data_IF_169095881791
#
_entry.id   IF_169095881791
#
_cell.length_a   1.000
_cell.length_b   1.000
_cell.length_c   1.000
_cell.angle_alpha   90.00
_cell.angle_beta   90.00
_cell.angle_gamma   90.00
#
_symmetry.space_group_name_H-M   'P 1'
#
loop_
_entity.id
_entity.type
_entity.pdbx_description
1 polymer ?
#
# COMPACT_ATOMS: atom_id res chain seq x y z
N UNK A 1 17.52 -0.34 3.13
CA UNK A 1 16.67 -0.83 1.68
C UNK A 1 17.29 0.47 0.66
N UNK A 2 17.25 0.23 -0.65
CA UNK A 2 17.25 0.82 -2.00
C UNK A 2 15.64 1.39 -1.53
N UNK A 3 15.33 2.66 -2.31
CA UNK A 3 13.76 3.23 -2.25
C UNK A 3 14.01 4.52 -3.71
N UNK A 4 13.21 4.48 -4.09
CA UNK A 4 12.92 5.74 -5.10
C UNK A 4 11.87 6.84 -4.11
N UNK A 5 12.92 7.88 -3.78
CA UNK A 5 12.75 8.92 -3.45
C UNK A 5 12.19 9.97 -4.21
N UNK A 6 10.88 10.62 -3.95
CA UNK A 6 10.34 11.69 -4.58
C UNK A 6 10.53 12.84 -3.92
N UNK A 7 11.61 14.13 -3.83
CA UNK A 7 11.78 14.84 -3.09
C UNK A 7 10.73 15.79 -2.89
N UNK A 8 9.98 15.97 -4.13
CA UNK A 8 9.30 17.50 -4.33
C UNK A 8 8.31 17.15 -5.81
N UNK A 9 7.05 17.60 -6.44
CA UNK A 9 6.52 17.94 -6.91
C UNK A 9 7.48 18.20 -8.25
N UNK A 10 7.29 17.64 -9.36
CA UNK A 10 8.11 18.41 -10.51
C UNK A 10 9.42 17.62 -11.00
N UNK A 11 10.35 17.01 -10.43
CA UNK A 11 11.67 16.59 -9.82
C UNK A 11 11.21 15.15 -10.72
N UNK A 12 12.96 14.54 -11.02
CA UNK A 12 12.69 13.02 -11.05
C UNK A 12 12.60 12.19 -9.72
N UNK A 13 12.73 10.67 -9.73
CA UNK A 13 13.08 9.85 -8.41
C UNK A 13 14.06 10.21 -8.50
N UNK A 14 14.95 9.98 -7.57
CA UNK A 14 16.07 9.95 -6.44
C UNK A 14 16.12 8.51 -6.04
N UNK A 15 17.10 7.68 -6.64
CA UNK A 15 17.36 6.28 -5.77
C UNK A 15 18.33 6.29 -4.54
N UNK A 16 17.80 5.94 -4.06
CA UNK A 16 18.70 6.51 -2.33
C UNK A 16 18.92 5.12 -1.64
N UNK A 17 19.91 5.20 -0.59
CA UNK A 17 19.10 4.12 0.80
C UNK A 17 18.90 4.93 1.86
N UNK A 18 17.77 4.44 1.98
CA UNK A 18 17.30 4.78 3.29
C UNK A 18 16.87 4.09 4.38
N UNK A 19 17.32 4.01 5.84
CA UNK A 19 16.58 3.14 6.75
C UNK A 19 15.70 1.95 6.43
N UNK A 20 16.15 0.73 6.81
CA UNK A 20 15.07 -0.33 6.56
C UNK A 20 14.25 0.06 7.55
N UNK A 21 12.55 -0.28 7.13
CA UNK A 21 11.59 0.26 8.32
C UNK A 21 11.84 -1.16 9.42
N UNK A 22 11.13 -0.76 10.94
CA UNK A 22 11.22 -1.47 12.02
C UNK A 22 9.61 -1.85 12.39
N UNK A 23 8.86 -2.27 12.19
CA UNK A 23 7.61 -2.58 12.86
C UNK A 23 7.25 -2.43 13.99
N UNK A 24 6.30 -1.41 14.93
CA UNK A 24 6.12 -1.33 15.79
C UNK A 24 4.76 -2.04 16.16
N UNK A 25 4.36 -2.10 17.76
CA UNK A 25 3.06 -2.64 17.51
C UNK A 25 1.83 -2.41 16.57
N UNK A 26 1.05 -3.40 16.25
CA UNK A 26 -0.16 -3.23 14.73
C UNK A 26 0.88 -2.95 13.79
N UNK A 27 1.78 -3.49 13.45
CA UNK A 27 2.49 -2.86 12.15
C UNK A 27 2.95 -3.92 11.72
N UNK A 28 3.57 -3.92 10.56
CA UNK A 28 4.39 -5.20 9.78
C UNK A 28 5.15 -4.82 8.63
N UNK A 29 5.96 -5.21 8.32
CA UNK A 29 7.07 -5.04 7.48
C UNK A 29 6.82 -5.92 6.14
N UNK A 30 6.82 -5.86 5.30
CA UNK A 30 6.72 -6.92 3.69
C UNK A 30 7.68 -6.49 2.92
N UNK A 31 8.46 -7.43 2.52
CA UNK A 31 9.06 -7.01 1.29
C UNK A 31 8.02 -7.12 -0.58
N UNK A 32 8.87 -6.09 -0.72
CA UNK A 32 8.11 -5.23 -2.03
C UNK A 32 8.91 -6.47 -3.44
N UNK A 33 7.86 -6.71 -3.81
CA UNK A 33 8.48 -7.89 -4.41
C UNK A 33 7.78 -6.97 -6.36
N UNK A 34 6.74 -6.79 -6.22
CA UNK A 34 6.29 -5.67 -7.13
C UNK A 34 5.49 -4.54 -6.95
N UNK A 35 5.79 -3.26 -7.83
CA UNK A 35 4.84 -2.43 -6.84
C UNK A 35 4.36 -1.50 -8.35
N UNK A 36 3.25 -1.12 -8.96
CA UNK A 36 2.51 -0.91 -10.04
C UNK A 36 3.15 0.67 -10.33
N UNK A 37 2.60 1.07 -11.46
CA UNK A 37 3.25 2.48 -12.20
C UNK A 37 2.07 2.88 -13.02
N UNK A 38 0.91 2.97 -11.94
CA UNK A 38 -0.23 4.06 -12.48
C UNK A 38 -0.43 5.64 -12.77
N UNK A 39 -1.47 5.70 -13.26
CA UNK A 39 -1.28 7.52 -13.86
C UNK A 39 -1.23 7.68 -12.24
N UNK A 40 -1.86 7.23 -11.56
CA UNK A 40 -1.50 8.46 -10.00
C UNK A 40 -0.23 8.69 -9.48
N UNK A 41 0.25 7.52 -10.05
CA UNK A 41 1.91 8.09 -9.65
C UNK A 41 2.62 9.24 -10.66
N UNK A 42 2.49 9.27 -12.05
CA UNK A 42 2.62 10.20 -12.94
C UNK A 42 1.88 11.29 -12.32
N UNK A 43 0.99 11.21 -12.01
CA UNK A 43 0.23 12.44 -11.19
C UNK A 43 0.78 13.46 -10.06
N UNK A 44 1.68 12.24 -9.00
CA UNK A 44 1.96 12.93 -7.70
C UNK A 44 3.51 13.29 -8.44
N UNK A 45 3.98 12.96 -8.89
CA UNK A 45 4.84 13.25 -9.68
C UNK A 45 5.03 14.80 -10.26
N UNK A 46 4.10 14.92 -10.78
CA UNK A 46 3.84 16.04 -11.94
C UNK A 46 3.09 16.95 -10.94
N UNK A 47 2.84 16.93 -9.79
CA UNK A 47 2.50 17.83 -8.64
C UNK A 47 0.61 18.14 -8.75
N UNK A 48 -0.18 17.23 -9.23
CA UNK A 48 -1.52 17.24 -9.67
C UNK A 48 -2.17 16.19 -8.53
N UNK A 49 -1.91 16.00 -7.25
CA UNK A 49 -1.76 15.54 -6.25
C UNK A 49 -1.22 16.25 -4.67
N UNK A 50 -1.68 16.23 -4.13
CA UNK A 50 -0.84 16.21 -2.42
C UNK A 50 -0.32 15.26 -1.94
N UNK A 51 1.17 14.97 -1.32
CA UNK A 51 1.74 14.09 -0.83
C UNK A 51 2.71 14.66 0.17
N UNK A 52 3.17 14.09 0.97
CA UNK A 52 3.86 14.50 2.07
C UNK A 52 5.61 14.38 1.56
N UNK A 53 6.35 15.25 0.93
CA UNK A 53 7.55 14.96 0.79
C UNK A 53 8.74 15.44 1.75
N UNK A 54 9.37 14.82 1.54
CA UNK A 54 10.16 13.37 0.52
C UNK A 54 9.33 12.66 1.03
N UNK A 55 8.89 11.35 0.09
CA UNK A 55 7.97 10.12 -0.40
C UNK A 55 8.55 8.98 -0.88
N UNK A 56 8.15 8.14 -0.79
CA UNK A 56 8.58 6.77 -1.50
C UNK A 56 6.66 6.66 -1.83
N UNK A 57 6.75 6.89 -3.34
CA UNK A 57 5.51 6.69 -3.74
C UNK A 57 5.04 4.90 -3.49
N UNK A 58 4.06 5.24 -4.38
CA UNK A 58 3.31 3.76 -4.82
C UNK A 58 2.67 2.74 -3.82
N UNK A 59 1.65 2.25 -4.37
CA UNK A 59 0.37 1.60 -3.43
C UNK A 59 -0.36 0.17 -4.20
N UNK A 60 0.09 -0.05 -5.33
CA UNK A 60 0.02 -1.16 -5.93
C UNK A 60 0.99 -2.15 -5.71
N UNK A 61 1.16 -3.16 -4.55
CA UNK A 61 2.18 -3.38 -4.12
C UNK A 61 1.70 -5.02 -3.87
N UNK A 62 2.78 -5.68 -4.49
CA UNK A 62 2.87 -7.28 -4.40
C UNK A 62 3.81 -7.63 -3.21
N UNK A 63 3.38 -8.20 -2.27
CA UNK A 63 4.88 -8.61 -0.81
C UNK A 63 4.71 -9.96 -0.40
N UNK A 64 5.82 -10.18 0.63
CA UNK A 64 5.61 -10.67 1.81
C UNK A 64 6.23 -10.35 2.61
N UNK A 65 5.47 -10.70 3.63
CA UNK A 65 5.56 -9.89 5.31
C UNK A 65 7.17 -10.84 5.46
N UNK A 66 7.91 -10.08 6.41
CA UNK A 66 9.02 -10.29 6.45
C UNK A 66 9.31 -10.21 7.80
N UNK A 67 8.65 -9.09 8.63
CA UNK A 67 8.38 -9.26 10.48
C UNK A 67 6.81 -8.46 10.24
N UNK A 68 6.31 -8.78 11.59
CA UNK A 68 5.32 -8.77 12.74
C UNK A 68 5.70 -7.70 13.80
N UNK A 69 5.31 -6.58 13.93
CA UNK A 69 5.22 -5.71 15.58
C UNK A 69 4.42 -6.52 16.26
N UNK A 70 5.77 -6.83 17.53
CA UNK A 70 5.05 -7.66 18.63
C UNK A 70 3.79 -6.16 19.43
N UNK A 71 2.58 -7.36 19.33
CA UNK A 71 1.32 -6.87 19.72
C UNK A 71 0.68 -7.71 20.18
N UNK A 72 -0.19 -7.54 21.65
CA UNK A 72 -1.21 -9.04 22.09
C UNK A 72 -2.07 -8.77 21.17
N UNK A 73 -2.54 -9.31 20.08
CA UNK A 73 -3.31 -9.46 19.53
C UNK A 73 -4.01 -9.00 18.31
N UNK A 74 -3.19 -7.71 18.30
CA UNK A 74 -2.89 -7.16 17.21
C UNK A 74 -2.25 -7.58 15.42
N UNK A 75 -1.87 -8.57 15.45
CA UNK A 75 -0.57 -9.25 14.73
C UNK A 75 -1.75 -8.98 13.32
N UNK A 76 -3.25 -9.06 13.38
CA UNK A 76 -4.34 -9.54 12.17
C UNK A 76 -4.23 -10.83 11.84
N UNK A 77 -3.68 -11.60 12.11
CA UNK A 77 -3.59 -12.85 11.80
C UNK A 77 -1.88 -13.17 10.89
N UNK A 78 -1.56 -12.16 10.63
CA UNK A 78 -0.20 -11.97 9.71
C UNK A 78 0.84 -12.71 10.22
N UNK A 79 1.67 -13.57 9.38
CA UNK A 79 2.66 -14.67 9.60
C UNK A 79 3.95 -14.17 8.84
N UNK A 80 5.22 -14.34 9.39
CA UNK A 80 6.49 -14.53 8.47
C UNK A 80 5.78 -15.52 7.21
N UNK A 81 6.53 -15.20 5.62
CA UNK A 81 6.37 -15.38 4.75
C UNK A 81 4.99 -15.43 4.11
N UNK A 82 3.72 -14.75 4.63
CA UNK A 82 2.36 -14.32 3.91
C UNK A 82 2.41 -13.89 2.52
N UNK A 83 1.67 -13.90 1.87
CA UNK A 83 1.99 -13.59 0.65
C UNK A 83 0.32 -12.25 0.66
N UNK A 84 0.99 -10.95 0.69
CA UNK A 84 0.13 -9.65 0.62
C UNK A 84 0.13 -8.75 -0.59
N UNK A 85 -1.18 -8.06 -0.44
CA UNK A 85 -0.85 -7.23 -0.98
C UNK A 85 -1.37 -5.73 -0.38
N UNK A 86 -1.35 -4.77 -0.65
CA UNK A 86 -1.93 -3.51 0.28
C UNK A 86 -3.40 -2.83 0.19
N UNK A 87 -3.84 -2.43 1.23
CA UNK A 87 -4.96 -1.75 1.15
C UNK A 87 -4.72 -0.14 1.19
N UNK A 88 -4.86 0.73 0.38
CA UNK A 88 -4.07 1.81 0.58
C UNK A 88 -4.63 2.76 1.05
N UNK A 89 -6.09 3.22 1.91
CA UNK A 89 -6.81 3.72 2.43
C UNK A 89 -5.85 3.76 3.61
N UNK A 90 -5.54 4.48 4.47
CA UNK A 90 -5.44 4.77 5.62
C UNK A 90 -6.07 5.03 6.90
N UNK A 91 -7.75 4.25 7.02
CA UNK A 91 -8.28 4.16 7.95
C UNK A 91 -8.19 4.29 9.75
N UNK A 92 -8.54 5.52 10.08
CA UNK A 92 -8.10 5.48 11.51
C UNK A 92 -9.27 5.67 12.34
N UNK A 93 -9.54 4.77 12.73
CA UNK A 93 -11.23 5.11 13.52
C UNK A 93 -12.42 4.59 12.67
N UNK A 94 -13.40 4.44 13.12
CA UNK A 94 -14.68 4.54 12.90
C UNK A 94 -16.03 5.33 12.44
N UNK A 95 -16.67 5.41 11.27
CA UNK A 95 -17.35 6.23 11.12
C UNK A 95 -18.91 4.86 10.47
N UNK A 96 -19.89 6.03 9.81
CA UNK A 96 -21.39 5.10 9.45
C UNK A 96 -20.39 4.37 7.89
N UNK A 97 -19.68 5.33 7.40
CA UNK A 97 -19.03 5.15 6.29
C UNK A 97 -17.88 3.47 6.08
N UNK A 98 -16.99 3.80 6.81
CA UNK A 98 -16.54 2.82 7.55
C UNK A 98 -17.37 1.19 7.37
N UNK A 99 -18.50 1.72 8.51
CA UNK A 99 -19.32 0.53 8.97
C UNK A 99 -19.77 0.19 7.53
N UNK A 100 -20.16 0.71 6.68
CA UNK A 100 -20.53 0.49 5.58
C UNK A 100 -19.65 -0.16 4.47
N UNK A 101 -17.99 -0.28 4.54
CA UNK A 101 -17.43 -0.86 3.68
C UNK A 101 -17.39 0.59 2.82
N UNK A 102 -17.26 1.73 2.65
CA UNK A 102 -17.30 2.75 1.79
C UNK A 102 -15.69 3.75 2.41
N UNK A 103 -14.73 3.04 2.90
CA UNK A 103 -13.83 4.08 3.29
C UNK A 103 -13.00 4.95 2.40
N UNK A 104 -13.19 5.33 1.17
CA UNK A 104 -13.43 6.16 0.01
C UNK A 104 -13.79 7.82 0.62
N UNK A 105 -15.17 7.31 1.04
CA UNK A 105 -15.95 8.70 1.98
C UNK A 105 -15.68 8.63 3.75
N UNK A 106 -14.94 7.82 3.66
CA UNK A 106 -14.92 8.29 5.02
C UNK A 106 -14.14 9.50 5.91
N UNK A 107 -14.91 9.77 6.99
CA UNK A 107 -14.07 11.00 7.78
C UNK A 107 -13.23 10.52 8.43
N UNK A 108 -12.97 9.35 8.65
CA UNK A 108 -11.65 8.43 9.70
C UNK A 108 -10.78 8.17 8.51
N UNK A 109 -11.01 8.39 7.02
CA UNK A 109 -9.89 8.58 5.98
C UNK A 109 -8.33 9.70 6.30
N UNK A 110 -7.16 9.10 6.85
CA UNK A 110 -6.41 10.10 7.29
C UNK A 110 -5.20 10.31 6.22
N UNK A 111 -5.26 9.41 5.03
CA UNK A 111 -4.52 9.56 3.70
C UNK A 111 -4.37 8.33 3.18
N UNK A 112 -3.28 8.27 2.66
CA UNK A 112 -2.70 7.34 1.48
C UNK A 112 -1.30 6.51 1.64
N UNK A 113 -1.34 5.85 1.56
CA UNK A 113 0.10 4.78 1.24
C UNK A 113 0.65 5.30 0.30
N UNK A 114 1.96 5.80 -0.10
CA UNK A 114 2.42 6.73 -1.02
C UNK A 114 2.22 7.93 -1.47
N UNK A 115 1.63 8.49 -0.55
CA UNK A 115 1.23 10.25 0.23
C UNK A 115 1.53 10.98 1.21
N UNK A 116 1.17 10.28 2.48
CA UNK A 116 1.44 10.50 3.84
C UNK A 116 2.00 9.21 4.82
N UNK A 117 1.94 8.10 3.90
CA UNK A 117 3.33 7.22 4.29
C UNK A 117 4.21 6.91 3.14
N UNK A 118 5.34 6.22 3.44
CA UNK A 118 6.38 5.63 2.66
C UNK A 118 5.42 4.51 1.76
N UNK A 119 5.73 4.55 0.11
CA UNK A 119 4.83 3.31 -0.51
C UNK A 119 5.96 2.50 -0.73
N UNK A 120 5.30 1.41 -1.72
CA UNK A 120 5.99 0.28 -2.46
C UNK A 120 7.14 0.54 -3.17
N UNK A 121 7.52 1.85 -3.70
CA UNK A 121 8.80 1.70 -4.54
C UNK A 121 10.40 1.84 -3.56
N UNK A 122 10.59 0.65 -3.11
CA UNK A 122 11.32 0.30 -2.39
C UNK A 122 11.61 -1.05 -2.07
N UNK A 123 12.23 -1.58 -1.68
CA UNK A 123 12.51 -2.85 -1.18
C UNK A 123 12.16 -3.41 -0.03
N UNK A 124 11.64 -2.49 0.79
CA UNK A 124 10.63 -3.08 1.30
C UNK A 124 9.20 -2.03 2.37
N UNK A 125 8.31 -2.24 2.28
CA UNK A 125 7.10 -1.20 2.75
C UNK A 125 6.74 -1.80 4.72
N UNK A 126 6.49 -0.86 5.28
CA UNK A 126 5.97 -0.86 6.64
C UNK A 126 4.59 -0.69 6.39
N UNK A 127 3.98 -0.91 6.90
CA UNK A 127 2.13 -0.64 7.22
C UNK A 127 1.40 -0.93 8.37
N UNK A 128 0.44 -0.72 8.95
CA UNK A 128 -0.60 -1.16 9.81
C UNK A 128 -0.78 -2.36 9.27
N UNK A 129 -1.07 -3.37 10.22
CA UNK A 129 -0.82 -4.36 10.15
C UNK A 129 -2.63 -4.95 8.98
N UNK A 130 -3.86 -4.43 9.63
CA UNK A 130 -4.70 -3.68 8.75
C UNK A 130 -4.67 -3.53 7.42
N UNK A 131 -3.69 -3.16 6.98
CA UNK A 131 -3.69 -2.69 5.30
C UNK A 131 -2.93 -3.43 4.44
N UNK A 132 -2.24 -4.90 5.19
CA UNK A 132 -1.93 -6.05 4.45
C UNK A 132 -3.37 -6.83 4.38
N UNK A 133 -3.84 -7.10 3.38
CA UNK A 133 -4.45 -8.57 2.05
C UNK A 133 -3.72 -9.33 2.02
N UNK A 134 -3.97 -10.73 2.70
CA UNK A 134 -3.39 -11.37 2.52
C UNK A 134 -3.79 -12.02 1.19
N UNK A 135 -2.96 -12.69 0.27
CA UNK A 135 -3.41 -13.12 -0.89
C UNK A 135 -3.92 -14.62 -0.88
N UNK A 136 -4.85 -14.91 -1.63
CA UNK A 136 -5.40 -16.30 -1.58
C UNK A 136 -4.19 -17.20 -2.15
N UNK A 137 -4.56 -18.86 -2.00
CA UNK A 137 -3.77 -20.04 -2.17
C UNK A 137 -4.06 -20.25 -3.90
N UNK A 138 -3.12 -20.78 -4.04
CA UNK A 138 -2.41 -20.90 -5.12
C UNK A 138 -2.32 -19.63 -6.42
N UNK A 139 -2.15 -18.70 -5.88
CA UNK A 139 -1.91 -17.31 -6.75
C UNK A 139 -0.65 -17.42 -6.78
N UNK A 140 -0.07 -17.53 -8.18
CA UNK A 140 1.58 -16.93 -8.08
C UNK A 140 2.06 -15.74 -8.23
N UNK A 141 2.23 -15.24 -6.92
CA UNK A 141 2.05 -14.07 -6.71
C UNK A 141 4.01 -13.75 -6.81
N UNK A 142 4.65 -14.98 -7.05
CA UNK A 142 6.52 -14.97 -6.99
C UNK A 142 6.48 -15.01 -8.32
N UNK A 143 6.03 -15.99 -9.33
CA UNK A 143 6.09 -15.94 -10.83
C UNK A 143 5.99 -14.69 -11.99
N UNK A 144 4.67 -14.28 -11.15
CA UNK A 144 3.79 -13.28 -12.12
C UNK A 144 3.54 -11.72 -10.91
N UNK A 145 4.77 -11.53 -10.01
CA UNK A 145 4.63 -10.48 -9.14
C UNK A 145 3.83 -9.00 -9.45
N UNK A 146 4.27 -8.48 -10.52
CA UNK A 146 4.04 -7.60 -11.04
C UNK A 146 1.80 -7.42 -11.45
N UNK A 147 1.64 -8.77 -11.95
CA UNK A 147 -0.07 -8.65 -12.53
C UNK A 147 -0.55 -8.82 -11.24
N UNK A 148 -0.54 -9.24 -10.26
CA UNK A 148 -0.98 -9.55 -8.93
C UNK A 148 -1.01 -8.25 -7.81
N UNK A 149 -0.19 -7.20 -8.10
CA UNK A 149 -0.03 -6.08 -8.04
C UNK A 149 -1.05 -4.68 -8.29
N UNK A 150 -1.08 -4.68 -9.21
CA UNK A 150 -2.32 -3.85 -9.87
C UNK A 150 -3.44 -4.54 -9.52
N UNK A 151 -3.87 -5.83 -8.97
CA UNK A 151 -5.30 -6.17 -8.08
C UNK A 151 -5.71 -5.17 -7.31
N UNK A 152 -4.95 -4.07 -6.63
CA UNK A 152 -5.44 -3.45 -5.37
C UNK A 152 -5.81 -2.35 -5.96
N UNK A 153 -5.10 -1.76 -7.10
CA UNK A 153 -6.36 -0.43 -7.64
C UNK A 153 -6.90 -0.52 -8.74
N UNK A 154 -5.76 -1.01 -10.07
CA UNK A 154 -6.42 -0.74 -11.18
C UNK A 154 -7.10 -2.09 -11.86
N UNK A 155 -7.04 -2.99 -11.08
CA UNK A 155 -8.39 -3.80 -10.98
C UNK A 155 -9.11 -3.08 -10.02
N UNK A 156 -9.32 -3.61 -8.96
CA UNK A 156 -9.98 -3.35 -7.66
C UNK A 156 -11.39 -2.30 -8.00
N UNK A 157 -10.26 -0.92 -8.02
CA UNK A 157 -11.12 0.46 -8.51
C UNK A 157 -12.13 -0.19 -9.93
N UNK A 158 -12.08 -0.45 -10.94
CA UNK A 158 -13.25 -0.74 -11.80
C UNK A 158 -14.20 -1.28 -11.92
N UNK A 159 -13.53 -2.68 -11.20
CA UNK A 159 -14.48 -3.69 -10.54
C UNK A 159 -15.96 -3.24 -9.71
N UNK A 160 -15.18 -2.30 -8.37
CA UNK A 160 -16.27 -1.37 -7.58
C UNK A 160 -16.91 -0.49 -8.21
N UNK A 161 -16.70 -0.19 -9.59
CA UNK A 161 -17.85 0.96 -10.29
C UNK A 161 -18.93 0.06 -11.46
N UNK A 162 -18.06 -1.09 -12.09
CA UNK A 162 -18.96 -1.87 -12.15
C UNK A 162 -20.00 -2.66 -12.01
N UNK A 163 -19.46 -3.11 -10.75
CA UNK A 163 -20.73 -3.33 -9.85
C UNK A 163 -21.47 -2.96 -8.96
N UNK A 164 -21.33 -1.47 -9.03
CA UNK A 164 -22.38 -0.29 -8.73
C UNK A 164 -23.13 0.54 -9.54
N UNK A 165 -22.62 0.41 -10.64
CA UNK A 165 -23.38 0.83 -11.90
C UNK A 165 -24.14 -0.62 -12.16
N UNK A 166 -24.54 -1.59 -11.76
CA UNK A 166 -25.22 -3.09 -11.86
C UNK A 166 -24.89 -3.64 -13.67
N UNK A 167 -23.68 -3.39 -13.95
CA UNK A 167 -23.41 -3.78 -15.19
C UNK A 167 -22.92 -4.84 -15.46
#
# INVERSE_FOLDING_TARGET
>A
MKAQVLHKAGVPFSLENIPDPKPGPGEAVAKVLACGAGLTIHHLRAGRGTAEFPIVIGHEITGEIVEVGKSDGLDGGLKVGDPVTAYFYLIDGEDKWTRAGRDPISTANRGYVGRQINGGYAEYIKLPVKNFIKLPEGLDYKGKPADVGVIADAIATPYKVLSRARV
#
